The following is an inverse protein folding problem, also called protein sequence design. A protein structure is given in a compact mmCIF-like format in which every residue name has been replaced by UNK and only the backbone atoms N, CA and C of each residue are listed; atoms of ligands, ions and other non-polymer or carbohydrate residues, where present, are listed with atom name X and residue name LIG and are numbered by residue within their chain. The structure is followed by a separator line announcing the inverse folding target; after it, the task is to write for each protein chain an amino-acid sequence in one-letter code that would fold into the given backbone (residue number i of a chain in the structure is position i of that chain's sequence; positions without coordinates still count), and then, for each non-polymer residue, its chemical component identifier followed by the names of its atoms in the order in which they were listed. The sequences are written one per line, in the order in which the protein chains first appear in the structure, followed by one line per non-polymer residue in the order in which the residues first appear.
data_IF_205811709941
#
_entry.id   IF_205811709941
#
_cell.length_a   1.000
_cell.length_b   1.000
_cell.length_c   1.000
_cell.angle_alpha   90.00
_cell.angle_beta   90.00
_cell.angle_gamma   90.00
#
_symmetry.space_group_name_H-M   'P 1'
#
loop_
_entity.id
_entity.type
_entity.pdbx_description
1 polymer ?
#
# COMPACT_ATOMS: atom_id res chain seq x y z
N UNK A 1 -14.59 3.15 -24.53
CA UNK A 1 -12.71 2.97 -23.98
C UNK A 1 -12.74 1.73 -24.72
N UNK A 2 -12.05 1.86 -25.48
CA UNK A 2 -11.68 0.39 -26.10
C UNK A 2 -10.40 -0.46 -25.40
N UNK A 3 -10.57 -1.25 -25.13
CA UNK A 3 -9.38 -2.35 -25.14
C UNK A 3 -8.35 -2.24 -26.10
N UNK A 4 -7.39 -1.47 -26.41
CA UNK A 4 -5.98 -1.62 -26.96
C UNK A 4 -5.25 -3.17 -26.62
N UNK A 5 -5.54 -3.88 -27.93
CA UNK A 5 -4.74 -5.62 -27.62
C UNK A 5 -3.62 -4.88 -27.89
N UNK A 6 -2.79 -5.38 -26.63
CA UNK A 6 -1.31 -5.45 -27.21
C UNK A 6 -0.45 -5.96 -27.60
N UNK A 7 -0.24 -5.67 -28.77
CA UNK A 7 0.80 -6.30 -29.99
C UNK A 7 1.90 -7.29 -28.75
N UNK A 8 1.49 -8.19 -29.05
CA UNK A 8 2.73 -9.22 -28.70
C UNK A 8 4.33 -9.36 -29.10
N UNK A 9 5.03 -8.11 -28.93
CA UNK A 9 6.45 -7.95 -29.28
C UNK A 9 6.97 -9.33 -29.21
N UNK A 10 7.37 -10.19 -30.73
CA UNK A 10 8.13 -10.72 -30.21
C UNK A 10 9.76 -10.99 -30.25
N UNK A 11 9.88 -10.40 -28.86
CA UNK A 11 11.01 -10.12 -27.88
C UNK A 11 11.01 -11.10 -26.76
N UNK A 12 12.62 -11.63 -26.90
CA UNK A 12 12.95 -12.32 -26.04
C UNK A 12 13.51 -12.09 -24.77
N UNK A 13 12.39 -11.69 -24.14
CA UNK A 13 12.20 -11.76 -22.12
C UNK A 13 12.71 -12.70 -21.40
N UNK A 14 13.64 -12.00 -20.79
CA UNK A 14 13.66 -12.90 -19.42
C UNK A 14 13.25 -13.41 -19.03
N UNK A 15 13.01 -14.81 -17.78
CA UNK A 15 12.22 -15.02 -16.97
C UNK A 15 11.98 -13.92 -16.10
N UNK A 16 12.95 -13.15 -15.74
CA UNK A 16 12.51 -11.91 -14.70
C UNK A 16 11.50 -11.05 -14.95
N UNK A 17 11.94 -10.05 -16.11
CA UNK A 17 11.18 -9.56 -17.38
C UNK A 17 10.02 -9.88 -17.38
N UNK A 18 9.49 -11.16 -18.12
CA UNK A 18 8.09 -11.93 -17.87
C UNK A 18 7.42 -11.75 -17.01
N UNK A 19 7.95 -12.01 -15.70
CA UNK A 19 7.69 -12.29 -14.00
C UNK A 19 6.86 -10.62 -13.60
N UNK A 20 7.86 -9.48 -13.93
CA UNK A 20 8.11 -8.27 -13.59
C UNK A 20 6.98 -7.72 -14.21
N UNK A 21 6.70 -8.32 -15.77
CA UNK A 21 5.67 -7.61 -16.77
C UNK A 21 4.19 -8.07 -16.31
N UNK A 22 4.14 -9.17 -16.20
CA UNK A 22 2.72 -9.85 -15.60
C UNK A 22 2.08 -9.56 -14.29
N UNK A 23 3.44 -9.28 -13.11
CA UNK A 23 2.86 -8.34 -11.97
C UNK A 23 2.27 -6.90 -12.56
N UNK A 24 3.34 -6.54 -13.21
CA UNK A 24 2.68 -4.73 -13.25
C UNK A 24 1.78 -4.87 -14.04
N UNK A 25 1.00 -5.97 -14.89
CA UNK A 25 -0.48 -5.90 -15.54
C UNK A 25 -0.80 -6.30 -14.73
N UNK A 26 -1.13 -6.86 -13.25
CA UNK A 26 -1.78 -7.29 -12.95
C UNK A 26 -2.29 -6.28 -11.76
N UNK A 27 -1.46 -5.68 -11.19
CA UNK A 27 -1.09 -4.42 -10.47
C UNK A 27 -1.93 -2.93 -11.17
N UNK A 28 -1.69 -3.30 -12.49
CA UNK A 28 -2.27 -1.85 -13.08
C UNK A 28 -3.81 -2.26 -13.33
N UNK A 29 -4.10 -3.90 -13.75
CA UNK A 29 -5.81 -4.20 -14.14
C UNK A 29 -6.87 -3.94 -12.74
N UNK A 30 -5.72 -4.07 -11.50
CA UNK A 30 -6.67 -3.82 -10.15
C UNK A 30 -6.80 -2.21 -9.95
N UNK A 31 -6.02 -1.81 -10.05
CA UNK A 31 -6.34 -0.60 -10.36
C UNK A 31 -6.87 0.44 -10.71
N UNK A 32 -7.09 -0.22 -12.05
CA UNK A 32 -8.08 0.59 -12.49
C UNK A 32 -9.67 0.16 -13.01
N UNK A 33 -9.92 -1.34 -12.06
CA UNK A 33 -11.13 -1.80 -11.92
C UNK A 33 -11.43 -1.31 -10.71
N UNK A 34 -10.80 -0.62 -9.88
CA UNK A 34 -10.97 0.51 -8.69
C UNK A 34 -11.17 2.37 -9.04
N UNK A 35 -11.69 1.94 -10.50
CA UNK A 35 -11.05 3.45 -11.35
C UNK A 35 -10.51 4.23 -10.50
N UNK A 36 -9.26 4.48 -9.85
CA UNK A 36 -8.44 5.16 -9.10
C UNK A 36 -9.68 5.98 -7.49
N UNK A 37 -10.47 5.17 -6.96
CA UNK A 37 -11.44 5.71 -6.01
C UNK A 37 -10.55 5.46 -4.57
N UNK A 38 -9.89 4.32 -4.69
CA UNK A 38 -8.84 4.12 -3.25
C UNK A 38 -7.62 4.91 -3.75
N UNK A 39 -7.24 4.80 -2.58
CA UNK A 39 -5.39 5.75 -1.85
C UNK A 39 -4.61 3.91 -2.60
N UNK A 40 -5.13 2.99 -2.29
CA UNK A 40 -4.00 2.30 -2.88
C UNK A 40 -4.40 1.96 -4.49
N UNK A 41 -5.03 1.87 -5.21
CA UNK A 41 -5.37 1.94 -6.50
C UNK A 41 -4.52 3.39 -7.05
N UNK A 42 -4.76 4.23 -6.62
CA UNK A 42 -4.20 5.22 -6.96
C UNK A 42 -2.70 5.56 -6.61
N UNK A 43 -1.98 4.80 -5.49
CA UNK A 43 -0.44 4.32 -5.40
C UNK A 43 0.21 3.68 -6.60
N UNK A 44 -0.67 2.64 -6.77
CA UNK A 44 -0.15 1.92 -7.94
C UNK A 44 -0.15 2.65 -9.28
N UNK A 45 -1.07 3.34 -9.44
CA UNK A 45 -0.94 4.18 -10.90
C UNK A 45 0.03 5.42 -10.98
N UNK A 46 0.22 5.81 -10.04
CA UNK A 46 1.58 7.02 -9.60
C UNK A 46 2.51 6.48 -9.67
N UNK A 47 2.91 5.65 -9.09
CA UNK A 47 4.09 4.80 -8.83
C UNK A 47 4.87 3.92 -9.91
N UNK A 48 4.48 4.63 -11.46
CA UNK A 48 4.75 3.72 -12.46
C UNK A 48 6.61 4.59 -12.91
N UNK A 49 7.01 5.42 -12.72
CA UNK A 49 7.87 6.46 -12.93
C UNK A 49 9.20 7.01 -11.93
N UNK A 50 9.37 5.98 -10.43
CA UNK A 50 10.03 6.66 -9.60
C UNK A 50 11.32 5.41 -9.71
N UNK A 51 12.75 5.91 -9.55
CA UNK A 51 13.61 5.17 -9.05
C UNK A 51 13.31 5.91 -7.59
N UNK A 52 13.71 5.09 -6.46
CA UNK A 52 14.20 5.83 -5.15
C UNK A 52 14.16 7.12 -4.89
N UNK A 53 13.77 7.74 -3.62
CA UNK A 53 12.90 8.92 -3.96
C UNK A 53 13.56 9.70 -3.70
N UNK A 54 13.25 11.22 -4.99
CA UNK A 54 13.52 12.63 -4.14
C UNK A 54 12.43 13.23 -3.91
N UNK A 55 12.52 13.93 -2.53
CA UNK A 55 11.38 14.82 -2.34
C UNK A 55 10.74 16.34 -3.07
N UNK A 56 9.19 15.83 -2.93
CA UNK A 56 8.88 16.85 -3.35
C UNK A 56 6.66 16.62 -3.50
N UNK A 57 6.37 17.53 -2.31
CA UNK A 57 5.33 18.48 -2.56
C UNK A 57 4.45 18.57 -3.83
N UNK A 58 3.54 18.53 -3.80
CA UNK A 58 1.94 19.10 -3.03
C UNK A 58 1.24 18.36 -2.80
N UNK A 59 -0.39 18.75 -2.20
CA UNK A 59 -0.49 19.72 -0.89
C UNK A 59 -1.65 19.12 -0.13
N UNK A 60 -2.91 19.89 0.71
CA UNK A 60 -1.91 20.88 1.23
C UNK A 60 -3.39 20.63 2.27
N UNK A 61 -2.89 21.18 3.74
CA UNK A 61 -3.97 22.03 4.87
C UNK A 61 -3.19 23.66 5.46
N UNK A 62 -4.70 23.86 5.62
CA UNK A 62 -3.37 25.48 6.09
C UNK A 62 -3.89 25.41 7.68
N UNK A 63 -2.78 25.43 8.32
CA UNK A 63 -3.06 25.97 10.10
C UNK A 63 -2.31 27.09 10.06
N UNK A 64 -2.85 28.19 10.95
CA UNK A 64 -2.78 29.75 11.19
C UNK A 64 -1.56 30.23 11.91
N UNK A 65 -0.58 30.91 11.73
CA UNK A 65 0.51 31.76 12.64
C UNK A 65 0.12 31.36 14.08
N UNK A 66 1.43 31.55 14.63
CA UNK A 66 1.78 32.03 15.81
C UNK A 66 3.08 31.97 16.20
N UNK A 67 3.81 32.92 16.82
CA UNK A 67 5.13 33.63 17.05
C UNK A 67 5.46 33.75 18.29
N UNK A 68 6.84 33.40 18.63
CA UNK A 68 7.30 33.74 20.32
C UNK A 68 7.36 32.83 21.12
N UNK A 69 8.72 32.53 21.59
CA UNK A 69 9.63 32.93 22.80
C UNK A 69 9.88 31.46 23.31
N UNK A 70 10.96 31.48 24.58
CA UNK A 70 12.13 30.70 25.12
C UNK A 70 11.29 31.15 26.47
N UNK A 71 11.24 29.80 27.42
CA UNK A 71 11.94 29.67 28.69
C UNK A 71 11.95 28.37 29.03
N UNK A 72 13.45 28.31 30.15
CA UNK A 72 13.99 27.55 30.63
C UNK A 72 13.26 27.02 32.26
N UNK A 73 13.49 25.58 32.16
CA UNK A 73 13.74 24.85 33.70
C UNK A 73 12.63 24.34 34.86
N UNK A 74 12.27 22.95 34.44
CA UNK A 74 11.96 22.46 36.29
C UNK A 74 10.80 22.23 36.63
N UNK A 75 9.66 21.37 37.02
CA UNK A 75 9.47 21.00 38.37
C UNK A 75 9.30 19.55 37.98
N UNK A 76 9.83 19.03 38.78
CA UNK A 76 9.48 17.40 39.63
C UNK A 76 8.13 17.32 40.06
N UNK A 77 7.31 15.79 39.71
CA UNK A 77 6.17 16.04 39.98
C UNK A 77 6.03 14.52 40.52
N UNK A 78 6.08 13.84 42.30
CA UNK A 78 5.82 12.73 42.37
C UNK A 78 4.39 12.34 42.14
N UNK A 79 4.59 11.37 40.92
CA UNK A 79 3.22 10.41 40.88
C UNK A 79 3.21 9.07 40.65
N UNK A 80 3.60 8.53 42.03
CA UNK A 80 3.77 7.08 42.50
C UNK A 80 2.48 5.89 41.85
N UNK A 81 1.06 6.22 42.02
CA UNK A 81 0.36 5.11 42.01
C UNK A 81 0.01 4.85 40.53
N UNK A 82 -0.39 6.49 39.66
CA UNK A 82 -0.52 6.17 38.69
C UNK A 82 0.00 5.08 37.60
N UNK A 83 1.08 4.75 37.77
CA UNK A 83 2.08 4.19 36.80
C UNK A 83 1.95 3.00 36.44
N UNK A 84 1.06 2.09 37.08
CA UNK A 84 1.12 1.04 36.48
C UNK A 84 -0.14 0.44 35.37
N UNK A 85 -1.21 1.22 35.62
CA UNK A 85 -1.91 1.03 34.34
C UNK A 85 -1.79 1.88 33.26
N UNK A 86 -0.66 3.08 33.49
CA UNK A 86 -0.15 3.65 32.59
C UNK A 86 0.85 3.26 31.44
N UNK A 87 1.40 2.15 32.21
CA UNK A 87 2.97 1.26 31.75
C UNK A 87 2.24 0.19 30.61
N UNK A 88 0.75 -0.33 31.20
CA UNK A 88 0.29 -1.28 30.56
C UNK A 88 -0.49 -0.63 29.09
N UNK A 89 -1.25 0.01 29.06
CA UNK A 89 -1.56 1.49 28.43
C UNK A 89 -0.62 1.96 26.83
N UNK A 90 0.97 2.12 27.87
CA UNK A 90 2.06 2.56 26.84
C UNK A 90 2.08 1.39 25.79
N UNK A 91 2.56 -0.04 27.05
CA UNK A 91 2.97 -1.02 25.70
C UNK A 91 1.88 -1.40 25.22
N UNK A 92 1.02 -1.44 25.14
CA UNK A 92 -0.41 -1.83 24.11
C UNK A 92 -0.79 -0.46 22.77
N UNK A 93 -0.14 0.50 23.66
CA UNK A 93 -0.12 1.58 22.08
C UNK A 93 1.10 1.44 21.34
N UNK A 94 2.50 0.85 21.85
CA UNK A 94 3.32 0.58 21.49
C UNK A 94 3.75 -0.19 20.53
N UNK A 95 3.02 -1.45 21.16
CA UNK A 95 2.39 -2.59 19.75
C UNK A 95 1.79 -2.66 18.92
N UNK A 96 0.37 -1.77 18.94
CA UNK A 96 -0.85 -1.03 17.68
C UNK A 96 0.33 -0.16 16.84
N UNK A 97 1.10 0.72 17.61
CA UNK A 97 1.53 1.51 16.73
C UNK A 97 3.04 1.13 15.57
N UNK A 98 3.76 -0.03 16.41
CA UNK A 98 4.37 -1.48 15.36
C UNK A 98 3.61 -1.86 14.50
N UNK A 99 2.55 -2.26 14.88
CA UNK A 99 1.41 -3.13 13.81
C UNK A 99 1.17 -2.48 12.95
N UNK A 100 0.71 -0.87 13.01
CA UNK A 100 0.26 -0.02 12.35
C UNK A 100 1.41 0.39 11.28
N UNK A 101 2.64 0.58 11.61
CA UNK A 101 3.85 0.91 10.75
C UNK A 101 3.93 0.25 9.28
N UNK A 102 3.96 -1.63 10.30
CA UNK A 102 4.16 -2.86 9.43
C UNK A 102 2.71 -2.53 8.49
N UNK A 103 1.93 -2.20 8.86
CA UNK A 103 0.55 -2.26 8.02
C UNK A 103 0.52 -1.27 6.81
N UNK A 104 0.84 -0.41 7.25
CA UNK A 104 1.50 1.18 6.07
C UNK A 104 2.50 0.37 5.45
N UNK A 105 3.60 -0.12 5.32
CA UNK A 105 4.32 -0.66 4.41
C UNK A 105 3.77 -2.04 3.89
N UNK A 106 3.15 -2.57 3.83
CA UNK A 106 2.22 -3.74 3.53
C UNK A 106 0.93 -2.93 2.19
N UNK A 107 0.46 -2.41 2.46
CA UNK A 107 -0.66 -1.61 1.33
C UNK A 107 -0.24 -0.33 0.59
N UNK A 108 0.08 -0.57 -0.64
CA UNK A 108 0.49 0.32 -1.46
C UNK A 108 -0.05 2.12 -1.17
N UNK A 109 0.71 3.03 -0.82
CA UNK A 109 1.04 4.35 -0.11
C UNK A 109 0.28 4.37 1.16
N UNK A 110 0.04 3.01 1.46
CA UNK A 110 -0.02 3.20 3.43
C UNK A 110 0.82 3.93 3.94
N UNK A 111 1.71 4.35 3.78
CA UNK A 111 2.67 5.24 5.03
C UNK A 111 2.16 6.44 4.85
N UNK A 112 1.54 7.17 3.97
CA UNK A 112 0.47 8.75 4.04
C UNK A 112 -0.43 8.22 4.46
N UNK A 113 -1.13 7.33 4.74
CA UNK A 113 -2.58 6.89 5.38
C UNK A 113 -2.76 7.39 6.78
N UNK A 114 -3.86 7.56 7.60
CA UNK A 114 -4.04 7.69 8.45
C UNK A 114 -4.23 6.50 9.24
N UNK A 115 -4.47 6.17 10.72
CA UNK A 115 -5.08 4.89 10.99
C UNK A 115 -6.58 3.94 10.57
N UNK A 116 -7.62 5.52 10.17
CA UNK A 116 -8.67 4.65 10.15
C UNK A 116 -8.98 4.58 8.77
N UNK A 117 -8.66 5.16 7.61
CA UNK A 117 -8.27 4.95 6.21
C UNK A 117 -7.60 3.26 5.72
N UNK A 118 -6.57 3.46 6.74
CA UNK A 118 -5.52 2.30 6.36
C UNK A 118 -6.49 1.22 6.09
N UNK A 119 -7.34 1.39 7.31
CA UNK A 119 -7.90 0.06 7.32
C UNK A 119 -9.05 -0.48 6.60
N UNK A 120 -9.78 0.70 6.25
CA UNK A 120 -10.34 0.41 5.09
C UNK A 120 -9.97 0.04 3.67
N UNK A 121 -8.14 0.85 3.73
CA UNK A 121 -8.02 0.36 2.01
C UNK A 121 -7.64 -0.98 2.12
N UNK A 122 -6.85 -1.15 3.20
CA UNK A 122 -6.76 -3.39 3.83
C UNK A 122 -7.50 -3.50 3.39
N UNK A 123 -8.94 -3.90 3.98
CA UNK A 123 -10.03 -4.84 3.79
C UNK A 123 -10.01 -4.64 1.99
N UNK A 124 -10.47 -3.40 1.58
CA UNK A 124 -10.57 -3.50 0.30
C UNK A 124 -9.14 -3.83 -0.77
N UNK A 125 -8.07 -3.63 -0.51
CA UNK A 125 -6.84 -4.21 -0.66
C UNK A 125 -6.46 -6.53 -0.45
N UNK A 126 -7.29 -6.28 0.49
CA UNK A 126 -7.24 -7.97 0.92
C UNK A 126 -8.47 -8.43 -0.28
N UNK A 127 -9.51 -7.94 -0.15
CA UNK A 127 -10.60 -8.48 -1.33
C UNK A 127 -9.65 -8.22 -2.94
N UNK A 128 -9.20 -7.28 -2.89
CA UNK A 128 -8.59 -7.61 -4.70
C UNK A 128 -7.51 -8.12 -4.87
N UNK A 129 -6.71 -8.72 -3.82
CA UNK A 129 -5.51 -9.68 -3.89
C UNK A 129 -6.23 -11.32 -3.63
N UNK A 130 -7.13 -11.34 -3.77
CA UNK A 130 -8.08 -12.63 -3.70
C UNK A 130 -8.56 -12.93 -5.16
N UNK A 131 -9.54 -11.99 -5.59
CA UNK A 131 -10.00 -11.85 -6.61
C UNK A 131 -8.51 -12.16 -7.83
N UNK A 132 -7.42 -11.47 -7.60
CA UNK A 132 -6.32 -11.36 -8.52
C UNK A 132 -5.65 -12.65 -8.46
N UNK A 133 -5.68 -13.44 -7.55
CA UNK A 133 -4.79 -14.63 -7.14
C UNK A 133 -5.75 -16.13 -7.19
N UNK A 134 -7.05 -15.78 -7.57
CA UNK A 134 -8.15 -16.44 -8.11
C UNK A 134 -8.02 -16.45 -9.91
N UNK A 135 -8.36 -15.29 -10.32
CA UNK A 135 -7.64 -14.94 -11.40
C UNK A 135 -6.79 -15.65 -12.36
N UNK A 136 -5.56 -15.75 -11.41
CA UNK A 136 -4.00 -15.85 -11.77
C UNK A 136 -4.23 -17.18 -12.00
N UNK A 137 -4.44 -18.48 -10.75
CA UNK A 137 -4.93 -19.61 -10.77
C UNK A 137 -5.97 -20.19 -12.11
N UNK A 138 -6.96 -19.66 -12.28
CA UNK A 138 -7.89 -20.35 -13.60
C UNK A 138 -7.09 -19.91 -14.54
N UNK A 139 -6.19 -18.99 -14.97
CA UNK A 139 -5.25 -19.00 -15.78
C UNK A 139 -4.34 -19.91 -16.25
N UNK A 140 -3.80 -20.06 -15.06
CA UNK A 140 -2.43 -21.33 -15.08
C UNK A 140 -3.22 -23.05 -15.41
N UNK A 141 -4.37 -22.89 -14.74
CA UNK A 141 -4.78 -24.36 -15.17
C UNK A 141 -5.84 -24.52 -16.39
N UNK A 142 -5.87 -23.31 -16.71
CA UNK A 142 -6.48 -23.42 -18.18
C UNK A 142 -5.55 -23.24 -19.09
N UNK A 143 -4.46 -22.77 -18.88
CA UNK A 143 -2.99 -23.35 -19.96
C UNK A 143 -2.50 -24.17 -19.80
N UNK A 144 -2.47 -25.42 -18.64
CA UNK A 144 -2.18 -26.74 -18.27
C UNK A 144 -3.05 -27.30 -19.33
N UNK A 145 -4.59 -27.26 -19.19
CA UNK A 145 -4.76 -27.91 -19.83
C UNK A 145 -4.63 -28.20 -21.68
N UNK A 146 -4.57 -26.52 -22.22
CA UNK A 146 -4.72 -26.37 -23.29
C UNK A 146 -2.93 -26.95 -23.67
N UNK A 147 -2.24 -27.44 -22.91
CA UNK A 147 -0.72 -28.03 -23.40
C UNK A 147 -0.85 -29.58 -23.11
N UNK A 148 -2.02 -29.94 -22.65
CA UNK A 148 -2.57 -31.50 -22.94
C UNK A 148 -2.88 -32.29 -24.59
N UNK A 149 -2.03 -32.72 -24.89
CA UNK A 149 -2.32 -33.42 -26.70
C UNK A 149 -3.58 -34.15 -26.46
N UNK A 150 -4.49 -33.49 -27.53
CA UNK A 150 -5.21 -34.70 -27.54
C UNK A 150 -4.88 -35.84 -28.51
N UNK A 151 -5.46 -36.87 -27.56
CA UNK A 151 -5.40 -38.15 -28.26
C UNK A 151 -6.56 -38.46 -28.66
#
# INVERSE_FOLDING_TARGET
MGLQRCKFSNKNMSIFERKKAIKLSADTAMASARKGLTCWSRALISNRDRPVPTTTRRASSACKKIVKRSRRIRRTAKCGAARKGQITRSIAQCLVRKRTQILKSLIPGGEFMNEVCLIEETLDYITSLRVQVDVMRSLASASARASEPHN
#
